data_IF_790805811302
#
_entry.id   IF_790805811302
#
_cell.length_a   1.000
_cell.length_b   1.000
_cell.length_c   1.000
_cell.angle_alpha   90.00
_cell.angle_beta   90.00
_cell.angle_gamma   90.00
#
_symmetry.space_group_name_H-M   'P 1'
#
loop_
_entity.id
_entity.type
_entity.pdbx_description
1 polymer ?
#
# COMPACT_ATOMS: atom_id res chain seq x y z
N UNK A 1 -1.65 -13.38 18.81
CA UNK A 1 -1.18 -14.50 18.54
C UNK A 1 -2.53 -15.35 18.52
N UNK A 2 -3.50 -14.80 19.71
CA UNK A 2 -5.06 -15.81 19.40
C UNK A 2 -5.57 -16.21 18.16
N UNK A 3 -5.59 -15.16 17.17
CA UNK A 3 -6.27 -15.22 15.82
C UNK A 3 -5.59 -15.91 14.96
N UNK A 4 -3.80 -16.14 15.31
CA UNK A 4 -3.28 -17.03 14.52
C UNK A 4 -3.68 -18.30 14.78
N UNK A 5 -3.69 -19.05 15.94
CA UNK A 5 -4.19 -19.88 16.76
C UNK A 5 -5.08 -20.77 15.73
N UNK A 6 -6.08 -19.78 15.94
CA UNK A 6 -7.92 -19.59 15.46
C UNK A 6 -7.84 -20.02 13.74
N UNK A 7 -6.98 -19.46 12.96
CA UNK A 7 -6.81 -20.10 11.55
C UNK A 7 -6.25 -21.51 10.98
N UNK A 8 -4.77 -21.58 12.42
CA UNK A 8 -4.28 -22.86 12.11
C UNK A 8 -5.53 -24.20 12.67
N UNK A 9 -6.36 -23.91 13.85
CA UNK A 9 -7.66 -24.31 14.18
C UNK A 9 -8.23 -25.23 13.21
N UNK A 10 -8.39 -23.41 12.03
CA UNK A 10 -9.47 -23.66 11.34
C UNK A 10 -9.12 -24.71 9.62
N UNK A 11 -7.54 -24.37 9.37
CA UNK A 11 -6.21 -25.33 8.71
C UNK A 11 -6.68 -26.65 8.84
N UNK A 12 -6.71 -26.85 10.07
CA UNK A 12 -6.33 -28.49 11.18
C UNK A 12 -8.15 -28.93 10.43
N UNK A 13 -8.70 -27.95 11.11
CA UNK A 13 -10.35 -28.49 10.64
C UNK A 13 -10.76 -28.64 9.41
N UNK A 14 -10.56 -28.06 8.16
CA UNK A 14 -10.36 -28.73 6.97
C UNK A 14 -9.32 -29.85 6.28
N UNK A 15 -8.69 -30.19 7.39
CA UNK A 15 -7.42 -31.19 6.64
C UNK A 15 -8.17 -32.65 6.91
N UNK A 16 -8.40 -32.28 8.60
CA UNK A 16 -9.42 -33.60 9.22
C UNK A 16 -10.78 -33.86 8.25
N UNK A 17 -11.40 -32.68 7.94
CA UNK A 17 -12.96 -33.33 7.13
C UNK A 17 -12.16 -33.40 5.08
N UNK A 18 -11.25 -32.86 5.07
CA UNK A 18 -10.68 -33.71 3.91
C UNK A 18 -10.14 -35.03 3.96
N UNK A 19 -9.35 -35.22 4.53
CA UNK A 19 -8.87 -36.51 5.32
C UNK A 19 -9.81 -37.68 5.06
N UNK A 20 -10.88 -36.79 6.17
CA UNK A 20 -11.87 -38.09 6.76
C UNK A 20 -12.65 -38.97 4.86
N UNK A 21 -12.77 -37.29 3.97
CA UNK A 21 -13.77 -38.06 3.09
C UNK A 21 -12.76 -38.41 1.98
N UNK A 22 -11.86 -38.66 2.33
CA UNK A 22 -10.41 -38.98 1.27
C UNK A 22 -10.33 -40.66 1.85
N UNK A 23 -10.32 -40.97 2.67
CA UNK A 23 -10.10 -42.23 3.88
C UNK A 23 -11.65 -43.57 3.68
N UNK A 24 -12.38 -42.59 3.94
CA UNK A 24 -13.84 -43.51 4.41
C UNK A 24 -14.63 -42.37 3.54
N UNK A 25 -15.04 -42.41 2.33
CA UNK A 25 -16.00 -41.69 1.44
C UNK A 25 -17.38 -42.02 2.32
N UNK A 26 -17.84 -43.91 2.18
CA UNK A 26 -18.69 -43.92 2.73
C UNK A 26 -19.21 -44.02 4.17
N UNK A 27 -18.21 -43.90 5.09
CA UNK A 27 -18.47 -43.38 6.64
C UNK A 27 -18.53 -41.91 6.49
N UNK A 28 -18.08 -41.29 5.71
CA UNK A 28 -18.44 -39.87 5.86
C UNK A 28 -19.95 -39.43 5.20
N UNK A 29 -20.63 -40.34 4.02
CA UNK A 29 -21.90 -39.93 3.36
C UNK A 29 -22.84 -40.71 4.14
N UNK A 30 -22.26 -41.59 4.78
CA UNK A 30 -23.82 -42.15 6.32
C UNK A 30 -23.62 -41.39 7.49
N UNK A 31 -22.16 -41.21 7.52
CA UNK A 31 -22.47 -40.35 9.18
C UNK A 31 -22.63 -38.90 8.98
N UNK A 32 -22.63 -38.79 7.81
CA UNK A 32 -22.72 -37.06 7.83
C UNK A 32 -24.58 -36.69 7.81
N UNK A 33 -25.33 -36.18 8.37
CA UNK A 33 -26.64 -35.91 8.78
C UNK A 33 -27.20 -34.62 7.73
N UNK A 34 -28.20 -35.21 6.77
CA UNK A 34 -29.06 -34.68 5.83
C UNK A 34 -27.88 -34.97 4.50
N UNK A 35 -26.34 -35.22 4.32
CA UNK A 35 -25.93 -35.44 2.72
C UNK A 35 -26.96 -36.70 2.28
N UNK A 36 -27.22 -37.84 2.82
CA UNK A 36 -27.83 -38.68 2.06
C UNK A 36 -29.37 -38.26 1.74
N UNK A 37 -29.80 -37.26 2.18
CA UNK A 37 -31.22 -36.59 1.77
C UNK A 37 -30.92 -35.70 0.63
N UNK A 38 -29.74 -35.38 0.29
CA UNK A 38 -29.38 -34.64 -1.67
C UNK A 38 -29.08 -35.23 -2.11
N UNK A 39 -28.84 -36.51 -2.18
CA UNK A 39 -28.37 -37.77 -3.80
C UNK A 39 -27.94 -38.75 -3.05
N UNK A 40 -27.95 -39.53 -3.98
CA UNK A 40 -27.15 -41.01 -3.63
C UNK A 40 -25.67 -41.02 -3.63
N UNK A 41 -25.27 -41.67 -2.67
CA UNK A 41 -24.15 -42.15 -2.63
C UNK A 41 -22.54 -41.85 -4.12
N UNK A 42 -22.05 -41.30 -4.03
CA UNK A 42 -20.80 -40.91 -5.13
C UNK A 42 -19.16 -40.59 -4.70
N UNK A 43 -19.28 -41.85 -4.38
CA UNK A 43 -17.15 -41.63 -4.02
C UNK A 43 -16.44 -40.83 -4.86
N UNK A 44 -16.22 -40.46 -5.82
CA UNK A 44 -15.46 -39.87 -6.77
C UNK A 44 -15.92 -38.41 -6.45
N UNK A 45 -17.26 -38.01 -5.89
CA UNK A 45 -17.55 -36.76 -5.94
C UNK A 45 -16.90 -36.35 -4.58
N UNK A 46 -17.05 -37.22 -3.58
CA UNK A 46 -17.33 -37.00 -2.17
C UNK A 46 -15.47 -37.05 -1.83
N UNK A 47 -14.79 -37.80 -2.40
CA UNK A 47 -13.21 -37.53 -2.92
C UNK A 47 -12.59 -36.39 -3.33
N UNK A 48 -13.41 -35.72 -4.33
CA UNK A 48 -12.79 -34.77 -5.24
C UNK A 48 -13.04 -33.48 -4.20
N UNK A 49 -14.23 -33.30 -3.70
CA UNK A 49 -14.58 -32.54 -2.75
C UNK A 49 -13.25 -32.54 -1.56
N UNK A 50 -12.66 -33.83 -0.91
CA UNK A 50 -11.85 -33.65 -0.12
C UNK A 50 -10.42 -33.26 -0.29
N UNK A 51 -10.07 -33.81 -1.67
CA UNK A 51 -9.32 -32.71 -2.48
C UNK A 51 -8.90 -31.34 -2.02
N UNK A 52 -10.21 -30.72 -2.58
CA UNK A 52 -10.65 -29.06 -1.79
C UNK A 52 -10.72 -28.61 -0.78
N UNK A 53 -10.74 -29.57 -0.02
CA UNK A 53 -10.57 -28.94 1.59
C UNK A 53 -8.84 -29.58 1.93
N UNK A 54 -8.08 -30.36 1.11
CA UNK A 54 -6.76 -30.77 1.67
C UNK A 54 -5.60 -29.35 1.15
N UNK A 55 -6.20 -29.29 -0.32
CA UNK A 55 -5.51 -27.97 -0.73
C UNK A 55 -5.70 -26.36 0.22
N UNK A 56 -7.14 -26.21 0.15
CA UNK A 56 -7.50 -25.39 1.26
C UNK A 56 -6.54 -25.36 2.65
N UNK A 57 -6.96 -26.42 3.25
CA UNK A 57 -6.35 -26.71 4.37
C UNK A 57 -4.73 -26.30 4.29
N UNK A 58 -4.03 -26.68 3.29
CA UNK A 58 -2.27 -26.61 3.17
C UNK A 58 -1.62 -24.96 2.72
N UNK A 59 -3.18 -24.18 1.49
CA UNK A 59 -3.00 -23.28 1.44
C UNK A 59 -3.27 -21.94 2.87
N UNK A 60 -4.20 -21.89 3.38
CA UNK A 60 -4.43 -21.82 4.93
C UNK A 60 -2.65 -21.50 5.71
N UNK A 61 -2.66 -22.36 6.18
CA UNK A 61 -1.71 -23.20 6.90
C UNK A 61 -0.40 -22.60 5.93
N UNK A 62 -0.08 -22.44 5.15
CA UNK A 62 1.53 -22.24 4.65
C UNK A 62 0.73 -20.58 4.67
N UNK A 63 -0.04 -20.18 4.30
CA UNK A 63 -0.43 -18.56 4.43
C UNK A 63 -0.06 -18.10 5.93
N UNK A 64 -0.30 -18.43 7.12
CA UNK A 64 -0.85 -18.27 8.35
C UNK A 64 0.96 -18.67 8.80
N UNK A 65 1.78 -19.60 8.13
CA UNK A 65 3.02 -19.73 8.54
C UNK A 65 3.88 -18.34 7.84
N UNK A 66 3.78 -18.45 6.40
CA UNK A 66 4.66 -17.41 5.85
C UNK A 66 3.75 -15.88 6.11
N UNK A 67 2.78 -15.91 6.53
CA UNK A 67 2.05 -14.23 6.37
C UNK A 67 1.50 -13.70 5.87
N UNK A 68 1.20 -14.56 4.86
CA UNK A 68 0.45 -14.17 3.55
C UNK A 68 -1.10 -13.99 3.74
N UNK A 69 -1.86 -12.75 3.60
CA UNK A 69 -3.62 -12.66 3.31
C UNK A 69 -3.80 -13.18 2.57
N UNK A 70 -2.88 -13.03 1.14
CA UNK A 70 -3.63 -13.75 -0.07
C UNK A 70 -3.70 -15.08 -0.40
N UNK A 71 -2.75 -15.62 0.76
CA UNK A 71 -2.74 -17.22 0.25
C UNK A 71 -3.70 -18.16 1.53
N UNK A 72 -3.94 -17.26 2.49
CA UNK A 72 -4.97 -17.42 3.61
C UNK A 72 -6.32 -17.36 2.79
N UNK A 73 -6.51 -16.36 2.16
CA UNK A 73 -7.67 -16.03 1.16
C UNK A 73 -8.00 -16.83 0.21
N UNK A 74 -6.64 -17.37 -0.41
CA UNK A 74 -7.19 -18.56 -1.73
C UNK A 74 -7.36 -19.89 -0.81
N UNK A 75 -6.81 -20.15 -0.09
CA UNK A 75 -7.24 -21.10 1.23
C UNK A 75 -8.51 -21.14 1.08
N UNK A 76 -9.03 -20.30 1.76
CA UNK A 76 -10.60 -19.84 1.49
C UNK A 76 -11.33 -19.56 0.22
N UNK A 77 -11.14 -19.66 -0.49
CA UNK A 77 -12.01 -19.19 -2.03
C UNK A 77 -12.96 -20.28 -1.49
N UNK A 78 -12.27 -21.61 -1.66
CA UNK A 78 -13.46 -22.63 -2.15
C UNK A 78 -14.43 -23.00 -0.83
N UNK A 79 -13.96 -22.73 0.97
CA UNK A 79 -14.42 -23.18 1.45
C UNK A 79 -15.88 -21.69 1.80
N UNK A 80 -15.36 -20.82 1.37
CA UNK A 80 -16.55 -19.29 1.17
C UNK A 80 -17.32 -19.89 0.26
N UNK A 81 -17.24 -20.08 -0.76
CA UNK A 81 -17.61 -20.32 -1.83
C UNK A 81 -19.09 -21.59 -1.56
N UNK A 82 -18.20 -22.05 -1.23
CA UNK A 82 -19.53 -24.12 -0.66
C UNK A 82 -20.19 -23.56 0.81
N UNK A 83 -19.88 -22.75 1.66
CA UNK A 83 -20.56 -22.55 2.45
C UNK A 83 -21.74 -21.27 2.10
N UNK A 84 -21.50 -20.45 0.72
CA UNK A 84 -22.39 -19.84 0.16
C UNK A 84 -23.53 -21.01 -0.65
N UNK A 85 -23.20 -21.92 -0.81
CA UNK A 85 -24.02 -22.63 -1.81
C UNK A 85 -24.83 -23.40 -0.57
N UNK A 86 -24.23 -24.19 0.67
CA UNK A 86 -25.38 -24.53 1.43
C UNK A 86 -26.06 -23.01 1.88
N UNK A 87 -26.09 -22.27 2.64
CA UNK A 87 -26.99 -20.81 2.94
C UNK A 87 -27.95 -20.68 1.65
N UNK A 88 -27.95 -21.03 0.53
CA UNK A 88 -28.78 -20.73 -0.64
C UNK A 88 -29.48 -21.49 -0.13
N UNK A 89 -29.19 -23.07 0.02
CA UNK A 89 -30.25 -24.71 -0.17
C UNK A 89 -30.88 -24.59 0.84
N UNK A 90 -30.17 -24.31 1.72
CA UNK A 90 -30.93 -23.77 3.44
C UNK A 90 -32.17 -23.21 3.57
N UNK A 91 -31.72 -22.17 2.72
CA UNK A 91 -32.67 -20.66 2.46
C UNK A 91 -33.96 -21.14 1.77
N UNK A 92 -33.62 -22.03 0.42
CA UNK A 92 -34.68 -22.71 -0.05
C UNK A 92 -35.25 -23.74 -0.02
N UNK A 93 -35.22 -24.48 1.18
CA UNK A 93 -35.51 -26.04 0.95
C UNK A 93 -35.54 -26.01 3.16
N UNK A 94 -35.07 -25.35 3.57
CA UNK A 94 -34.85 -25.76 4.74
C UNK A 94 -33.99 -26.90 5.33
N UNK A 95 -33.67 -27.25 6.84
CA UNK A 95 -33.22 -28.65 7.10
C UNK A 95 -33.95 -29.75 7.24
N UNK A 96 -33.82 -30.49 6.41
CA UNK A 96 -34.49 -32.09 6.26
C UNK A 96 -34.25 -32.28 7.98
N UNK A 97 -33.70 -32.41 8.97
CA UNK A 97 -33.53 -32.15 9.86
C UNK A 97 -32.51 -31.44 11.23
N UNK A 98 -32.60 -31.70 12.51
CA UNK A 98 -32.04 -30.30 13.73
C UNK A 98 -30.45 -30.95 13.32
N UNK A 99 -30.47 -32.24 13.11
CA UNK A 99 -29.15 -32.88 12.96
C UNK A 99 -28.34 -32.19 11.36
N UNK A 100 -28.96 -32.45 10.87
CA UNK A 100 -28.56 -31.67 9.58
C UNK A 100 -28.83 -29.75 9.90
N UNK A 101 -29.17 -29.60 10.37
CA UNK A 101 -29.35 -28.33 10.40
C UNK A 101 -27.99 -27.47 11.34
N UNK A 102 -27.45 -28.73 12.22
CA UNK A 102 -26.44 -28.22 12.86
C UNK A 102 -24.99 -28.60 12.16
N UNK A 103 -25.49 -29.42 11.21
CA UNK A 103 -23.96 -30.16 10.36
C UNK A 103 -24.10 -28.52 9.55
N UNK A 104 -24.94 -27.91 8.55
CA UNK A 104 -24.96 -27.23 7.38
C UNK A 104 -24.46 -25.80 8.19
N UNK A 105 -25.06 -25.49 9.14
CA UNK A 105 -24.81 -24.07 10.08
C UNK A 105 -23.51 -24.23 10.73
N UNK A 106 -23.13 -25.26 11.63
CA UNK A 106 -21.80 -26.03 12.32
C UNK A 106 -20.23 -26.20 11.56
N UNK A 107 -21.09 -26.97 10.88
CA UNK A 107 -19.92 -27.92 10.38
C UNK A 107 -19.38 -26.92 8.93
N UNK A 108 -20.32 -26.18 8.60
CA UNK A 108 -20.02 -25.78 7.30
C UNK A 108 -20.25 -24.28 6.78
N UNK A 109 -21.40 -23.82 7.36
CA UNK A 109 -21.65 -22.23 7.05
C UNK A 109 -20.71 -20.79 7.91
N UNK A 110 -20.77 -21.34 9.28
CA UNK A 110 -20.45 -20.94 10.43
C UNK A 110 -17.93 -20.91 10.61
N UNK A 111 -17.84 -22.19 10.13
CA UNK A 111 -16.18 -22.18 9.85
C UNK A 111 -15.89 -21.30 9.05
N UNK A 112 -16.80 -21.31 7.96
CA UNK A 112 -16.36 -20.11 6.48
C UNK A 112 -16.32 -18.96 7.00
N UNK A 113 -17.00 -18.39 7.42
CA UNK A 113 -17.52 -17.40 8.10
C UNK A 113 -16.92 -16.37 9.49
N UNK A 114 -16.67 -17.35 10.09
CA UNK A 114 -15.42 -16.95 11.11
C UNK A 114 -14.22 -16.64 10.38
N UNK A 115 -14.01 -17.83 9.65
CA UNK A 115 -12.22 -17.96 8.97
C UNK A 115 -11.83 -16.56 8.18
N UNK A 116 -13.09 -16.17 7.57
CA UNK A 116 -12.90 -14.79 6.70
C UNK A 116 -12.69 -13.57 7.33
N UNK A 117 -13.59 -13.63 8.22
CA UNK A 117 -13.17 -12.31 9.11
C UNK A 117 -12.16 -12.67 10.24
N UNK A 118 -11.48 -13.46 10.16
CA UNK A 118 -10.48 -13.59 11.00
C UNK A 118 -9.28 -13.26 10.27
N UNK A 119 -9.35 -13.58 8.97
CA UNK A 119 -8.43 -13.62 7.48
C UNK A 119 -8.11 -12.40 7.43
N UNK A 120 -9.18 -11.74 7.44
CA UNK A 120 -9.09 -9.74 7.13
C UNK A 120 -8.97 -9.17 8.69
N UNK A 121 -9.22 -9.49 9.79
CA UNK A 121 -9.23 -9.07 11.52
C UNK A 121 -7.69 -9.28 11.45
N UNK A 122 -6.76 -10.42 10.92
CA UNK A 122 -5.42 -10.83 12.05
C UNK A 122 -4.38 -9.97 11.33
N UNK A 123 -3.61 -9.31 12.81
CA UNK A 123 -2.66 -8.80 12.28
C UNK A 123 -1.46 -9.45 11.66
N UNK A 124 -1.53 -9.66 10.49
CA UNK A 124 0.21 -10.29 9.66
C UNK A 124 0.72 -9.06 9.91
N UNK A 125 1.26 -8.71 11.35
CA UNK A 125 2.86 -7.91 11.49
C UNK A 125 3.31 -8.48 10.66
N UNK A 126 4.49 -7.99 9.88
CA UNK A 126 5.00 -9.23 9.20
C UNK A 126 5.08 -8.73 7.47
N UNK A 127 4.29 -7.52 7.26
CA UNK A 127 4.77 -6.97 6.09
C UNK A 127 5.67 -6.56 5.80
N UNK A 128 6.79 -8.06 5.93
CA UNK A 128 8.29 -8.04 4.87
C UNK A 128 7.47 -8.10 3.16
N UNK A 129 8.08 -6.57 3.15
CA UNK A 129 7.46 -6.53 1.61
C UNK A 129 8.13 -8.13 0.97
N UNK A 130 7.68 -8.74 0.31
CA UNK A 130 8.10 -10.27 0.14
C UNK A 130 9.20 -10.71 -0.95
N UNK A 131 9.60 -9.53 -1.26
CA UNK A 131 10.96 -9.24 -2.16
C UNK A 131 11.78 -8.38 -0.91
N UNK A 132 11.88 -8.14 -0.09
CA UNK A 132 13.19 -7.10 0.35
C UNK A 132 14.07 -6.64 -0.47
N UNK A 133 14.75 -7.89 -1.05
CA UNK A 133 15.85 -7.76 -2.34
C UNK A 133 15.57 -7.24 -3.47
N UNK A 134 14.10 -7.04 -3.67
CA UNK A 134 13.82 -5.99 -4.99
C UNK A 134 13.39 -4.89 -4.72
N UNK A 135 12.59 -4.25 -3.25
CA UNK A 135 13.21 -3.41 -3.10
C UNK A 135 14.46 -2.54 -2.97
N UNK A 136 15.24 -3.23 -2.26
CA UNK A 136 17.02 -2.83 -2.19
C UNK A 136 17.03 -2.78 -3.53
N UNK A 137 16.82 -3.86 -4.61
CA UNK A 137 17.10 -3.69 -5.86
C UNK A 137 16.57 -2.28 -6.48
N UNK A 138 15.40 -2.00 -6.00
CA UNK A 138 14.52 -0.76 -6.54
C UNK A 138 15.34 0.46 -6.44
N UNK A 139 15.14 0.56 -4.87
CA UNK A 139 16.52 1.80 -4.16
C UNK A 139 17.27 1.74 -5.06
N UNK A 140 18.65 0.44 -5.16
CA UNK A 140 19.80 0.87 -5.77
C UNK A 140 19.73 1.41 -7.38
N UNK A 141 18.57 1.10 -8.10
CA UNK A 141 17.75 1.69 -8.98
C UNK A 141 18.38 3.05 -9.46
N UNK A 142 17.40 3.41 -8.57
CA UNK A 142 17.06 5.05 -8.01
C UNK A 142 18.39 5.68 -7.56
N UNK A 143 18.99 5.02 -6.82
CA UNK A 143 20.36 5.66 -6.07
C UNK A 143 20.88 6.17 -7.16
N UNK A 144 21.15 5.04 -8.41
CA UNK A 144 21.99 5.01 -9.89
C UNK A 144 21.52 6.67 -10.50
N UNK A 145 19.83 6.30 -10.87
CA UNK A 145 19.06 7.01 -11.69
C UNK A 145 19.46 8.71 -11.27
N UNK A 146 19.55 8.50 -9.80
CA UNK A 146 19.47 10.46 -9.32
C UNK A 146 20.59 10.78 -8.33
N UNK A 147 21.72 10.00 -8.60
CA UNK A 147 22.90 10.10 -7.79
C UNK A 147 22.76 10.46 -6.87
N UNK A 148 22.04 9.48 -5.67
CA UNK A 148 21.19 10.20 -4.13
C UNK A 148 21.52 9.08 -3.45
N UNK A 149 21.96 9.42 -2.29
CA UNK A 149 21.88 8.75 -1.09
C UNK A 149 20.64 7.66 -0.12
N UNK A 150 19.95 7.21 -0.69
CA UNK A 150 18.69 6.77 0.09
C UNK A 150 19.22 5.03 1.47
N UNK A 151 20.64 5.51 1.66
CA UNK A 151 20.95 3.93 3.11
C UNK A 151 19.44 4.79 3.65
N UNK A 152 18.97 5.18 4.12
CA UNK A 152 18.14 5.68 5.21
C UNK A 152 17.24 4.61 4.73
N UNK A 153 16.44 4.82 3.46
CA UNK A 153 15.45 3.91 2.73
C UNK A 153 15.80 3.15 3.28
N UNK A 154 16.78 1.93 2.93
CA UNK A 154 17.57 0.61 3.35
C UNK A 154 17.25 0.74 4.63
N UNK A 155 18.08 1.32 5.54
CA UNK A 155 17.56 0.97 7.03
C UNK A 155 16.22 0.88 7.30
N UNK A 156 15.42 1.65 6.78
CA UNK A 156 13.98 1.54 6.69
C UNK A 156 13.14 -0.06 6.28
N UNK A 157 13.53 -0.51 5.05
CA UNK A 157 13.24 -1.78 4.64
C UNK A 157 13.78 -2.87 5.58
N UNK A 158 15.04 -2.42 6.19
CA UNK A 158 15.99 -3.28 7.16
C UNK A 158 14.80 -3.74 8.59
N UNK A 159 14.71 -2.20 8.71
CA UNK A 159 14.01 -2.41 10.68
C UNK A 159 12.77 -2.27 10.72
N UNK A 160 11.71 -1.21 9.57
CA UNK A 160 10.12 -1.42 9.73
C UNK A 160 9.74 -1.74 7.92
N UNK A 161 9.96 -2.53 7.68
CA UNK A 161 9.42 -3.23 5.96
C UNK A 161 8.24 -2.46 5.81
N UNK A 162 6.93 -2.79 7.10
CA UNK A 162 5.58 -2.18 6.62
C UNK A 162 5.79 -0.99 6.06
N UNK A 163 6.42 0.26 6.40
CA UNK A 163 5.95 1.43 6.25
C UNK A 163 6.87 1.85 5.06
N UNK A 164 7.48 1.37 4.41
CA UNK A 164 7.83 1.47 3.19
C UNK A 164 6.61 1.47 1.90
N UNK A 165 5.82 0.40 2.25
CA UNK A 165 5.12 0.16 1.40
C UNK A 165 4.09 1.99 1.48
N UNK A 166 3.40 2.19 2.53
CA UNK A 166 2.97 3.67 2.83
C UNK A 166 4.12 4.87 2.28
N UNK A 167 5.57 4.84 2.18
CA UNK A 167 6.06 5.57 1.57
C UNK A 167 5.72 5.58 -0.01
N UNK A 168 6.03 4.44 -0.74
CA UNK A 168 5.86 4.17 -1.93
C UNK A 168 4.23 4.78 -2.58
N UNK A 169 3.43 4.17 -1.66
CA UNK A 169 2.46 4.60 -2.30
C UNK A 169 1.98 6.10 -2.09
N UNK A 170 2.40 6.72 -1.01
CA UNK A 170 2.66 8.31 -0.72
C UNK A 170 3.47 8.98 -2.15
N UNK A 171 4.83 8.41 -2.37
CA UNK A 171 5.32 8.38 -3.74
C UNK A 171 4.54 8.42 -5.17
N UNK A 172 4.14 7.72 -4.76
CA UNK A 172 2.86 7.07 -5.85
C UNK A 172 1.51 8.28 -6.46
N UNK A 173 1.50 9.09 -5.13
CA UNK A 173 0.11 10.32 -5.24
C UNK A 173 1.15 11.11 -6.08
N UNK A 174 2.19 11.61 -6.29
CA UNK A 174 2.56 12.86 -6.90
C UNK A 174 2.45 12.52 -8.57
N UNK A 175 2.58 11.07 -8.44
CA UNK A 175 1.88 11.07 -10.02
C UNK A 175 0.90 10.60 -10.55
N UNK A 176 -0.13 11.04 -9.48
CA UNK A 176 -1.64 10.62 -10.12
C UNK A 176 -1.98 12.08 -10.73
N UNK A 177 -1.33 12.92 -10.74
CA UNK A 177 -2.18 14.36 -11.11
C UNK A 177 -1.71 14.80 -12.49
N UNK A 178 -2.81 15.44 -13.64
CA UNK A 178 -2.55 16.08 -14.64
C UNK A 178 -3.46 17.19 -15.41
N UNK A 179 -3.90 17.89 -13.85
CA UNK A 179 -4.50 18.91 -14.31
C UNK A 179 -3.58 20.25 -13.71
N UNK A 180 -3.10 20.50 -12.54
CA UNK A 180 -2.04 21.59 -12.33
C UNK A 180 -0.51 21.67 -13.43
N UNK A 181 -0.08 22.59 -13.95
CA UNK A 181 0.90 22.79 -14.91
C UNK A 181 2.12 22.16 -14.71
N UNK A 182 3.21 21.27 -14.87
CA UNK A 182 3.74 20.87 -14.25
C UNK A 182 5.22 22.07 -13.56
N UNK A 183 5.33 23.10 -14.22
CA UNK A 183 5.68 24.41 -13.98
C UNK A 183 5.56 24.56 -12.67
N UNK A 184 4.27 24.87 -11.93
CA UNK A 184 3.36 25.33 -10.75
C UNK A 184 4.09 23.97 -10.12
N UNK A 185 3.85 22.87 -9.95
CA UNK A 185 4.25 21.92 -9.37
C UNK A 185 5.37 21.57 -8.93
N UNK A 186 6.42 22.26 -10.10
CA UNK A 186 7.85 22.19 -9.72
C UNK A 186 8.34 23.46 -8.85
N UNK A 187 7.80 24.62 -8.74
CA UNK A 187 7.98 26.02 -7.93
C UNK A 187 7.54 25.17 -6.55
N UNK A 188 6.49 25.11 -6.30
CA UNK A 188 5.75 24.68 -5.02
C UNK A 188 6.77 23.49 -4.66
N UNK A 189 7.22 22.07 -5.20
CA UNK A 189 7.73 21.04 -4.40
C UNK A 189 9.49 21.78 -4.51
N UNK A 190 10.17 22.53 -4.97
CA UNK A 190 11.38 23.27 -4.61
C UNK A 190 11.46 23.85 -3.53
N UNK A 191 10.08 25.08 -3.54
CA UNK A 191 10.40 25.66 -2.03
C UNK A 191 10.34 25.15 -0.67
N UNK A 192 9.49 23.86 -0.87
CA UNK A 192 8.51 22.59 -0.08
C UNK A 192 10.64 22.15 0.62
N UNK A 193 10.86 22.06 -0.14
CA UNK A 193 12.23 20.98 0.26
C UNK A 193 13.11 21.95 0.47
N UNK A 194 13.70 23.17 0.04
CA UNK A 194 14.27 24.30 0.31
C UNK A 194 14.20 24.72 2.14
N UNK A 195 12.46 24.91 2.11
CA UNK A 195 12.40 25.27 3.49
C UNK A 195 12.65 24.09 4.59
N UNK A 196 12.76 23.34 4.62
CA UNK A 196 13.18 21.94 5.31
C UNK A 196 14.64 21.51 5.88
N UNK A 197 15.06 22.40 4.93
CA UNK A 197 16.61 22.28 5.04
C UNK A 197 17.41 21.34 5.30
N UNK A 198 16.92 20.30 4.15
CA UNK A 198 17.92 19.57 3.82
C UNK A 198 18.50 18.94 2.51
N UNK A 199 19.52 19.73 2.66
CA UNK A 199 20.40 19.68 1.49
C UNK A 199 20.40 18.13 -0.07
N UNK A 200 20.33 17.16 0.78
CA UNK A 200 19.78 15.95 -0.10
C UNK A 200 18.96 16.29 -0.79
N UNK A 201 17.82 16.28 0.29
CA UNK A 201 16.68 16.23 -0.01
C UNK A 201 16.16 17.46 -1.38
N UNK A 202 16.60 18.91 -1.37
CA UNK A 202 16.40 19.84 -1.69
C UNK A 202 17.36 19.49 -3.26
N UNK A 203 18.34 18.62 -3.05
CA UNK A 203 19.18 18.00 -4.76
C UNK A 203 18.56 17.11 -5.48
N UNK A 204 17.79 16.24 -5.24
CA UNK A 204 16.91 15.25 -5.56
C UNK A 204 15.93 15.69 -6.10
N UNK A 205 15.14 16.89 -5.15
CA UNK A 205 14.18 17.58 -5.78
C UNK A 205 14.49 18.61 -7.11
N UNK A 206 15.61 19.05 -7.10
CA UNK A 206 16.19 19.94 -8.39
C UNK A 206 16.71 19.07 -9.88
N UNK A 207 16.66 17.91 -9.33
CA UNK A 207 17.36 17.08 -10.16
C UNK A 207 16.45 16.76 -11.00
N UNK A 208 14.85 16.12 -10.47
CA UNK A 208 13.80 16.04 -10.29
C UNK A 208 13.09 16.83 -11.55
N UNK A 209 13.27 17.68 -11.21
CA UNK A 209 12.27 19.29 -11.62
C UNK A 209 13.20 19.19 -12.95
N UNK A 210 14.39 19.29 -12.95
CA UNK A 210 14.93 19.50 -13.93
C UNK A 210 14.62 18.26 -15.02
N UNK A 211 14.67 17.16 -14.62
CA UNK A 211 14.49 16.17 -15.38
C UNK A 211 13.23 15.58 -16.06
N UNK A 212 11.86 16.50 -15.10
CA UNK A 212 10.74 16.61 -15.62
C UNK A 212 10.32 17.69 -16.83
N UNK A 213 11.59 18.57 -17.25
CA UNK A 213 11.95 19.70 -18.19
C UNK A 213 11.62 20.93 -17.56
N UNK A 214 12.08 21.50 -16.33
CA UNK A 214 12.05 22.62 -15.56
C UNK A 214 13.51 23.48 -16.26
N UNK A 215 13.50 24.64 -16.62
CA UNK A 215 14.53 24.95 -17.14
C UNK A 215 15.51 25.60 -16.34
N UNK A 216 17.08 25.31 -16.10
CA UNK A 216 18.26 25.22 -15.11
C UNK A 216 18.19 26.86 -14.82
N UNK A 217 17.67 27.64 -15.65
CA UNK A 217 17.87 29.14 -15.55
C UNK A 217 16.77 29.80 -14.04
N UNK A 218 15.13 28.92 -14.36
CA UNK A 218 14.16 28.98 -13.85
C UNK A 218 14.52 28.88 -12.47
N UNK A 219 15.05 27.54 -12.19
CA UNK A 219 15.78 26.82 -11.08
C UNK A 219 16.55 27.30 -10.47
N UNK A 220 17.47 27.95 -11.14
CA UNK A 220 18.89 29.04 -9.98
C UNK A 220 17.69 30.40 -9.66
N UNK A 221 17.16 30.64 -10.64
CA UNK A 221 16.30 32.21 -10.37
C UNK A 221 15.65 31.59 -9.03
N UNK A 222 14.67 30.69 -9.24
CA UNK A 222 13.98 30.41 -8.13
C UNK A 222 14.83 30.32 -6.57
N UNK A 223 16.23 29.31 -6.67
CA UNK A 223 16.77 28.97 -4.94
C UNK A 223 16.92 30.68 -4.94
N UNK A 224 17.60 31.56 -5.59
CA UNK A 224 18.27 32.57 -5.38
C UNK A 224 17.11 33.85 -5.58
N UNK A 225 15.77 33.65 -5.33
CA UNK A 225 14.33 34.37 -5.23
C UNK A 225 14.43 35.32 -6.44
N UNK A 226 15.13 35.12 -7.49
CA UNK A 226 14.87 36.69 -8.46
C UNK A 226 13.95 35.87 -9.33
N UNK A 227 12.64 36.18 -8.61
CA UNK A 227 11.55 35.96 -9.88
C UNK A 227 11.32 36.47 -10.84
N UNK A 228 11.63 37.89 -11.44
CA UNK A 228 11.92 38.23 -12.58
C UNK A 228 12.65 37.82 -13.39
N UNK A 229 13.41 36.53 -13.17
CA UNK A 229 14.24 35.47 -13.71
C UNK A 229 13.35 34.34 -14.19
N UNK A 230 12.83 34.33 -13.47
CA UNK A 230 12.39 32.66 -13.65
C UNK A 230 10.74 32.87 -14.58
N UNK A 231 10.67 31.25 -14.90
CA UNK A 231 9.19 30.94 -15.30
C UNK A 231 7.81 31.59 -14.60
N UNK A 232 7.02 32.35 -14.54
CA UNK A 232 6.10 33.36 -14.02
C UNK A 232 5.11 32.35 -13.00
N UNK A 233 5.03 31.19 -13.97
CA UNK A 233 4.26 29.90 -13.21
C UNK A 233 4.74 29.11 -12.41
N UNK A 234 6.45 28.60 -12.33
CA UNK A 234 7.20 27.89 -11.39
C UNK A 234 7.09 29.24 -10.59
N UNK A 235 7.31 30.06 -10.20
CA UNK A 235 7.55 31.19 -9.27
C UNK A 235 6.22 31.48 -8.71
N UNK A 236 4.91 31.53 -9.24
CA UNK A 236 4.12 31.51 -8.25
C UNK A 236 4.05 30.72 -7.16
N UNK A 237 4.16 29.52 -8.07
CA UNK A 237 3.89 27.85 -7.05
C UNK A 237 4.75 28.24 -6.60
N UNK A 238 6.20 28.57 -6.35
CA UNK A 238 7.34 28.56 -5.09
C UNK A 238 6.96 29.74 -4.11
N UNK A 239 6.44 30.94 -4.66
CA UNK A 239 6.33 32.15 -4.03
C UNK A 239 4.93 31.82 -2.94
N UNK A 240 3.63 30.79 -3.73
CA UNK A 240 2.45 30.74 -2.82
C UNK A 240 3.34 29.86 -1.69
N UNK A 241 4.15 28.74 -2.26
CA UNK A 241 4.28 27.53 -1.14
C UNK A 241 5.54 27.85 0.06
N UNK A 242 6.24 28.85 -0.06
CA UNK A 242 7.18 29.44 0.55
C UNK A 242 6.24 30.48 1.91
N UNK A 243 5.06 31.25 1.12
CA UNK A 243 4.49 32.34 2.16
C UNK A 243 3.21 31.02 2.95
N UNK A 244 2.95 30.12 2.25
CA UNK A 244 2.35 29.19 3.07
C UNK A 244 2.79 28.42 4.15
N UNK A 245 4.26 28.36 3.76
CA UNK A 245 4.78 27.60 4.84
C UNK A 245 5.51 28.68 6.20
N UNK A 246 5.69 29.86 5.41
CA UNK A 246 6.12 30.99 6.52
C UNK A 246 4.99 31.61 7.37
N UNK A 247 3.53 30.95 6.84
CA UNK A 247 2.25 31.85 7.79
C UNK A 247 1.92 33.40 6.95
N UNK A 248 2.60 33.54 6.25
CA UNK A 248 2.21 34.71 5.29
C UNK A 248 1.07 34.98 5.18
N UNK A 249 0.16 36.34 5.36
CA UNK A 249 -1.15 36.53 5.10
C UNK A 249 -1.46 36.41 3.40
N UNK A 250 -0.37 36.76 2.50
CA UNK A 250 -0.09 37.08 1.10
C UNK A 250 -0.48 35.88 0.26
N UNK A 251 -0.40 34.47 1.46
CA UNK A 251 -0.83 33.31 0.60
C UNK A 251 -1.91 32.95 0.18
N UNK A 252 -3.19 33.68 0.76
CA UNK A 252 -4.15 33.61 0.60
C UNK A 252 -4.88 34.20 -1.23
N UNK A 253 -4.11 35.57 -1.56
CA UNK A 253 -4.43 36.08 -2.71
C UNK A 253 -3.81 35.44 -3.70
N UNK A 254 -2.30 34.53 -3.78
CA UNK A 254 -1.44 33.54 -4.55
C UNK A 254 -2.51 32.74 -4.54
N UNK A 255 -3.29 32.10 -3.36
CA UNK A 255 -4.18 31.08 -3.16
C UNK A 255 -5.32 31.08 -4.67
N UNK A 256 -6.20 32.54 -4.12
CA UNK A 256 -6.71 33.21 -5.26
C UNK A 256 -6.85 33.00 -6.82
N UNK A 257 -5.36 33.65 -6.89
CA UNK A 257 -4.88 33.02 -8.16
C UNK A 257 -4.81 32.26 -8.60
N UNK A 258 -4.33 31.18 -8.29
CA UNK A 258 -4.28 29.49 -8.37
C UNK A 258 -5.56 28.92 -8.61
N UNK A 259 -6.51 29.15 -8.31
CA UNK A 259 -7.49 28.47 -8.24
C UNK A 259 -8.52 29.77 -9.43
N UNK A 260 -8.21 31.11 -10.07
CA UNK A 260 -9.16 31.55 -10.67
C UNK A 260 -8.16 31.03 -12.29
N UNK A 261 -6.56 30.38 -11.96
CA UNK A 261 -5.99 30.04 -13.32
C UNK A 261 -6.14 28.39 -13.50
N UNK A 262 -6.27 28.36 -13.00
CA UNK A 262 -6.40 26.56 -13.12
C UNK A 262 -6.88 25.34 -12.02
N UNK A 263 -7.50 26.29 -11.47
CA UNK A 263 -9.16 25.93 -10.86
C UNK A 263 -8.66 25.00 -9.42
N UNK A 264 -9.97 24.52 -8.38
CA UNK A 264 -9.30 23.85 -7.32
C UNK A 264 -8.48 22.36 -7.19
N UNK A 265 -8.58 21.80 -8.36
CA UNK A 265 -8.32 20.58 -8.27
C UNK A 265 -6.49 20.71 -8.73
N UNK A 266 -6.26 22.21 -9.37
CA UNK A 266 -4.65 21.97 -9.46
C UNK A 266 -4.34 22.73 -8.11
N UNK A 267 -5.00 23.22 -7.14
CA UNK A 267 -4.45 23.76 -5.94
C UNK A 267 -4.32 22.60 -5.12
N UNK A 268 -5.81 21.33 -4.82
CA UNK A 268 -4.96 20.07 -4.25
C UNK A 268 -3.84 19.48 -5.04
N UNK A 269 -3.55 19.17 -5.88
CA UNK A 269 -2.64 18.72 -6.69
C UNK A 269 -0.98 19.17 -6.16
N UNK A 270 -1.15 21.06 -5.78
CA UNK A 270 -0.36 21.19 -5.35
C UNK A 270 0.45 21.05 -4.02
N UNK A 271 -0.85 20.98 -3.32
CA UNK A 271 -1.13 20.44 -1.83
C UNK A 271 -0.56 19.47 -1.33
N UNK A 272 -0.80 18.36 -2.37
CA UNK A 272 0.13 17.14 -2.70
C UNK A 272 1.47 17.09 -2.55
N UNK A 273 1.79 18.07 -3.63
CA UNK A 273 3.13 17.69 -4.01
C UNK A 273 4.27 18.52 -3.00
N UNK A 274 3.15 19.58 -2.21
CA UNK A 274 4.21 20.25 -1.11
C UNK A 274 4.27 18.74 0.31
N UNK A 275 3.02 18.44 0.33
CA UNK A 275 3.33 16.91 1.29
C UNK A 275 4.21 15.56 1.32
N UNK A 276 4.22 15.69 -0.13
CA UNK A 276 5.14 13.82 -0.78
C UNK A 276 6.92 15.17 -0.68
N UNK A 277 6.96 16.61 -0.98
CA UNK A 277 7.75 16.64 -1.28
C UNK A 277 8.53 16.91 0.49
N UNK A 278 7.90 16.86 1.57
CA UNK A 278 8.73 17.00 2.98
C UNK A 278 8.31 15.84 3.98
N UNK A 279 7.88 15.10 3.03
CA UNK A 279 7.73 13.66 4.03
C UNK A 279 9.11 12.90 4.26
N UNK A 280 10.20 13.15 3.55
CA UNK A 280 11.25 12.67 3.75
C UNK A 280 12.60 13.54 4.77
N UNK A 281 12.43 14.66 4.20
CA UNK A 281 13.29 15.85 5.21
C UNK A 281 13.65 16.01 6.92
N UNK A 282 12.48 15.76 7.23
CA UNK A 282 11.86 15.18 8.99
C UNK A 282 12.90 14.06 8.84
N UNK A 283 12.24 13.18 8.46
CA UNK A 283 12.56 11.29 8.86
C UNK A 283 14.44 11.29 8.56
N UNK A 284 14.86 12.04 7.45
CA UNK A 284 16.37 11.52 7.31
C UNK A 284 17.18 12.66 8.31
N UNK A 285 16.42 14.13 9.03
CA UNK A 285 17.22 14.49 10.63
C UNK A 285 16.83 13.79 11.34
N UNK A 286 15.61 12.72 11.55
CA UNK A 286 15.68 12.13 12.65
C UNK A 286 16.52 11.13 12.87
N UNK A 287 16.69 10.78 11.62
CA UNK A 287 17.26 9.08 11.54
C UNK A 287 19.07 9.27 11.65
N UNK A 288 19.70 10.82 11.02
CA UNK A 288 21.05 11.21 11.61
C UNK A 288 21.46 10.91 10.03
N UNK A 289 20.60 10.68 8.57
CA UNK A 289 20.81 10.75 7.40
C UNK A 289 20.69 12.70 6.59
N UNK A 290 20.45 13.28 7.81
CA UNK A 290 20.01 14.75 6.95
C UNK A 290 21.15 15.52 7.18
N UNK A 291 21.23 16.17 5.94
CA UNK A 291 22.76 17.18 6.05
C UNK A 291 21.69 18.93 5.78
N UNK A 292 22.18 19.71 6.73
CA UNK A 292 21.95 20.88 6.57
C UNK A 292 23.52 21.53 5.67
N UNK A 293 23.06 22.74 4.85
CA UNK A 293 24.11 23.44 4.46
C UNK A 293 25.28 22.55 2.85
N UNK A 294 24.40 21.77 2.57
CA UNK A 294 25.30 21.46 1.28
C UNK A 294 24.81 22.52 0.44
N UNK A 295 25.97 22.33 -0.57
CA UNK A 295 25.98 23.26 -1.90
C UNK A 295 24.89 22.79 -2.90
N UNK A 296 23.96 23.48 -3.64
CA UNK A 296 23.47 22.53 -4.43
C UNK A 296 23.96 22.72 -6.16
N UNK A 297 23.47 21.96 -6.33
CA UNK A 297 24.33 21.63 -8.06
C UNK A 297 22.93 21.73 -9.10
N UNK A 298 22.64 22.27 -9.96
CA UNK A 298 21.64 23.12 -10.82
C UNK A 298 22.49 22.73 -12.47
N UNK A 299 22.07 22.19 -12.86
CA UNK A 299 22.61 21.59 -14.48
C UNK A 299 24.57 21.76 -14.32
N UNK A 300 25.45 21.64 -12.75
CA UNK A 300 26.65 21.72 -12.99
C UNK A 300 27.21 23.08 -12.69
N UNK A 301 26.34 23.97 -12.51
CA UNK A 301 26.57 25.22 -11.47
C UNK A 301 26.33 24.91 -10.60
N UNK A 302 27.13 25.22 -9.46
CA UNK A 302 26.64 25.29 -7.48
C UNK A 302 26.38 26.46 -7.48
N UNK A 303 24.95 26.43 -6.77
CA UNK A 303 23.84 27.16 -5.65
C UNK A 303 24.30 27.19 -4.76
N UNK A 304 23.76 28.57 -4.01
CA UNK A 304 23.61 29.16 -2.70
C UNK A 304 22.10 29.37 -2.41
N UNK A 305 21.44 28.43 -1.20
CA UNK A 305 20.06 29.46 -1.47
C UNK A 305 20.01 30.66 -0.77
N UNK A 306 19.11 31.53 -1.03
CA UNK A 306 19.04 32.71 -0.40
C UNK A 306 18.25 32.54 0.79
N UNK A 307 18.85 33.49 1.86
CA UNK A 307 18.50 33.56 2.82
C UNK A 307 16.87 33.64 3.14
N UNK A 308 15.97 33.25 3.86
CA UNK A 308 14.60 32.57 3.53
C UNK A 308 13.63 34.23 4.77
#
# INVERSE_FOLDING_TARGET
MIQRSLLYLGAVFYLLNGVRMIADPQGFFDGTAGVSATGGYNMHFIVDIGFAFLVSAGAMAAGVWLRQRSLILAGLAWPVLHAAFHTAGLAMHGAVSHAAWVVETGGVILPALVLVVLALRVPLAGLGTGMPRLVHAGLRRFEAQWSYDAAYLHRLVDTVPDSVRFLTALQGLSGLSRQAPPALLHGASLAASLHEDCGPCAQITIDKVCADGAEPETVRALIRRDFGRADPVSALGFSYTAAVLAGEAEAMAMRDEIVKRYGEAALSELALAVVVSRTYPTMKTLTGFGAACQRLDVAGQTETVAAA
#
